data_IF_476877193485
#
_entry.id   IF_476877193485
#
_cell.length_a   1.000
_cell.length_b   1.000
_cell.length_c   1.000
_cell.angle_alpha   90.00
_cell.angle_beta   90.00
_cell.angle_gamma   90.00
#
_symmetry.space_group_name_H-M   'P 1'
#
loop_
_entity.id
_entity.type
_entity.pdbx_description
1 polymer ?
#
# COMPACT_ATOMS: atom_id res chain seq x y z
N UNK A 1 0.73 -12.64 -23.89
CA UNK A 1 -0.99 -13.24 -23.86
C UNK A 1 -1.99 -12.27 -24.77
N UNK A 2 -1.15 -10.96 -25.34
CA UNK A 2 -1.11 -10.32 -26.38
C UNK A 2 -2.20 -8.66 -25.66
N UNK A 3 -2.77 -8.35 -26.22
CA UNK A 3 -3.42 -7.07 -25.67
C UNK A 3 -4.99 -7.47 -25.63
N UNK A 4 -5.34 -6.91 -24.61
CA UNK A 4 -7.50 -6.41 -24.12
C UNK A 4 -7.96 -6.53 -25.41
N UNK A 5 -8.68 -7.48 -26.06
CA UNK A 5 -10.24 -7.52 -27.20
C UNK A 5 -9.53 -7.86 -28.32
N UNK A 6 -8.23 -8.37 -28.19
CA UNK A 6 -7.40 -8.81 -29.50
C UNK A 6 -7.48 -10.45 -29.69
N UNK A 7 -7.68 -11.56 -29.01
CA UNK A 7 -7.33 -12.60 -28.71
C UNK A 7 -8.03 -13.20 -28.06
N UNK A 8 -8.87 -12.31 -26.91
CA UNK A 8 -10.01 -12.81 -26.11
C UNK A 8 -11.33 -11.26 -26.10
N UNK A 9 -12.42 -11.97 -27.27
CA UNK A 9 -12.92 -10.80 -27.28
C UNK A 9 -13.47 -10.43 -25.52
N UNK A 10 -13.59 -11.02 -24.96
CA UNK A 10 -14.08 -10.57 -23.44
C UNK A 10 -13.13 -9.91 -22.52
N UNK A 11 -12.17 -9.64 -22.86
CA UNK A 11 -11.33 -9.41 -22.31
C UNK A 11 -11.58 -8.15 -22.56
N UNK A 12 -11.78 -7.04 -21.15
CA UNK A 12 -11.86 -6.17 -21.30
C UNK A 12 -10.96 -4.95 -21.73
N UNK A 13 -9.98 -5.54 -20.11
CA UNK A 13 -9.06 -5.05 -19.67
C UNK A 13 -8.12 -5.07 -18.09
N UNK A 14 -7.51 -4.72 -18.02
CA UNK A 14 -6.85 -4.88 -16.17
C UNK A 14 -6.94 -3.54 -15.49
N UNK A 15 -7.37 -4.04 -14.10
CA UNK A 15 -7.25 -2.88 -13.12
C UNK A 15 -6.49 -3.70 -12.33
N UNK A 16 -5.85 -3.22 -11.61
CA UNK A 16 -4.39 -3.50 -10.80
C UNK A 16 -3.93 -2.10 -10.16
N UNK A 17 -3.37 -2.13 -8.99
CA UNK A 17 -2.85 -1.13 -8.23
C UNK A 17 -1.34 -1.12 -8.39
N UNK A 18 -0.98 0.36 -8.33
CA UNK A 18 0.36 0.59 -9.19
C UNK A 18 1.23 0.26 -7.32
N UNK A 19 2.11 -0.88 -7.88
CA UNK A 19 3.29 -1.63 -7.23
C UNK A 19 4.52 -0.43 -6.99
N UNK A 20 4.88 0.05 -8.18
CA UNK A 20 6.31 1.09 -8.27
C UNK A 20 5.76 2.35 -7.16
N UNK A 21 4.55 3.14 -7.58
CA UNK A 21 4.27 3.74 -6.39
C UNK A 21 3.57 3.96 -5.38
N UNK A 22 3.33 2.58 -5.13
CA UNK A 22 3.16 1.87 -3.63
C UNK A 22 4.81 1.62 -2.69
N UNK A 23 5.52 1.35 -3.53
CA UNK A 23 6.92 1.44 -3.15
C UNK A 23 7.75 2.87 -2.52
N UNK A 24 7.16 3.69 -3.36
CA UNK A 24 7.72 5.19 -3.47
C UNK A 24 7.08 6.12 -2.28
N UNK A 25 5.79 5.21 -1.85
CA UNK A 25 4.69 5.99 -0.67
C UNK A 25 5.17 5.40 0.92
N UNK A 26 5.27 4.28 0.74
CA UNK A 26 6.17 3.73 1.91
C UNK A 26 7.75 4.17 2.22
N UNK A 27 8.49 4.11 0.95
CA UNK A 27 9.89 4.72 1.07
C UNK A 27 9.92 6.04 2.00
N UNK A 28 8.87 6.93 0.88
CA UNK A 28 8.75 8.63 1.62
C UNK A 28 8.10 8.81 3.41
N UNK A 29 7.22 7.78 3.69
CA UNK A 29 6.78 7.33 4.55
C UNK A 29 7.68 7.40 5.63
N UNK A 30 8.83 6.40 5.89
CA UNK A 30 9.70 5.95 6.84
C UNK A 30 10.63 6.94 6.39
N UNK A 31 11.40 7.37 5.38
CA UNK A 31 12.17 8.87 4.99
C UNK A 31 11.44 10.04 6.36
N UNK A 32 10.40 10.62 5.79
CA UNK A 32 10.04 11.49 6.37
C UNK A 32 9.75 11.54 7.96
N UNK A 33 9.44 10.68 8.27
CA UNK A 33 9.51 9.85 10.42
C UNK A 33 11.28 9.93 10.17
N UNK A 34 11.56 9.39 10.05
CA UNK A 34 13.34 9.37 10.54
C UNK A 34 13.66 10.67 10.32
N UNK A 35 13.26 11.36 9.29
CA UNK A 35 13.89 12.87 9.35
C UNK A 35 13.17 14.04 10.31
N UNK A 36 11.86 13.55 10.83
CA UNK A 36 11.36 14.52 11.40
C UNK A 36 11.47 13.83 13.07
N UNK A 37 12.34 12.62 13.00
CA UNK A 37 13.19 12.52 14.46
C UNK A 37 14.35 12.60 14.71
N UNK A 38 14.95 13.60 13.51
CA UNK A 38 16.39 13.71 13.70
C UNK A 38 17.31 12.73 13.68
N UNK A 39 16.75 11.70 13.24
CA UNK A 39 17.82 10.41 12.76
C UNK A 39 17.85 10.94 11.53
N UNK A 40 19.48 10.15 10.92
CA UNK A 40 20.20 9.93 9.81
C UNK A 40 19.78 8.60 9.24
N UNK A 41 19.26 8.48 7.96
CA UNK A 41 18.41 7.64 7.71
C UNK A 41 19.39 6.49 7.12
N UNK A 42 19.21 4.97 7.42
CA UNK A 42 20.19 3.78 6.85
C UNK A 42 19.19 3.01 6.48
N UNK A 43 19.03 2.83 5.13
CA UNK A 43 17.62 1.70 4.63
C UNK A 43 18.14 0.52 4.33
N UNK A 44 17.59 -0.54 5.30
CA UNK A 44 17.28 -1.59 3.91
C UNK A 44 15.82 -1.92 3.91
N UNK A 45 16.20 -2.88 2.73
CA UNK A 45 14.61 -3.36 2.22
C UNK A 45 14.57 -5.12 1.98
N UNK A 46 13.43 -5.29 2.55
CA UNK A 46 12.86 -6.95 2.32
C UNK A 46 11.82 -7.56 1.11
N UNK A 47 12.45 -7.58 0.72
CA UNK A 47 11.58 -8.61 -0.50
C UNK A 47 11.15 -9.89 -0.27
N UNK A 48 10.02 -9.91 -1.59
CA UNK A 48 9.09 -11.16 -1.31
C UNK A 48 9.82 -12.46 -1.97
N UNK A 49 9.50 -12.73 -3.19
CA UNK A 49 10.18 -13.41 -4.16
C UNK A 49 10.53 -12.58 -5.36
N UNK A 50 11.57 -13.50 -5.76
CA UNK A 50 12.42 -12.64 -7.12
C UNK A 50 11.53 -12.51 -8.26
N UNK A 51 11.83 -11.69 -9.35
CA UNK A 51 10.96 -11.50 -10.39
C UNK A 51 9.64 -11.33 -10.39
N UNK A 52 9.01 -10.94 -8.88
CA UNK A 52 7.84 -10.58 -8.74
C UNK A 52 7.59 -9.09 -8.48
N UNK A 53 6.16 -9.09 -7.93
CA UNK A 53 5.47 -7.85 -7.37
C UNK A 53 6.36 -6.82 -6.44
N UNK A 54 7.05 -7.52 -5.88
CA UNK A 54 7.87 -7.19 -4.64
C UNK A 54 9.25 -6.46 -4.95
N UNK A 55 9.79 -7.04 -6.48
CA UNK A 55 10.88 -6.35 -7.82
C UNK A 55 10.02 -4.98 -7.72
N UNK A 56 8.91 -4.74 -8.25
CA UNK A 56 8.17 -3.47 -8.67
C UNK A 56 8.34 -2.38 -7.69
N UNK A 57 8.47 -2.73 -6.55
CA UNK A 57 7.87 -2.63 -5.07
C UNK A 57 9.11 -1.58 -4.98
N UNK A 58 10.27 -2.89 -4.68
CA UNK A 58 11.20 -1.85 -4.54
C UNK A 58 12.04 -1.18 -5.46
N UNK A 59 12.14 -1.49 -6.60
CA UNK A 59 12.28 -0.77 -7.57
C UNK A 59 11.82 1.05 -8.05
N UNK A 60 10.70 1.30 -6.88
CA UNK A 60 10.09 2.41 -6.60
C UNK A 60 10.78 3.21 -5.22
N UNK A 61 11.19 2.19 -4.50
CA UNK A 61 11.63 2.40 -3.27
C UNK A 61 12.75 3.30 -3.14
N UNK A 62 13.95 2.61 -4.07
CA UNK A 62 14.95 2.47 -5.05
C UNK A 62 14.89 3.86 -5.83
N UNK A 63 14.34 3.67 -6.77
CA UNK A 63 13.45 5.13 -7.16
C UNK A 63 13.73 6.56 -6.53
N UNK A 64 12.75 6.24 -5.48
CA UNK A 64 12.60 7.21 -4.58
C UNK A 64 13.93 7.82 -4.06
N UNK A 65 14.50 6.82 -3.03
CA UNK A 65 15.79 7.96 -2.58
C UNK A 65 16.95 7.64 -3.01
N UNK A 66 16.77 7.34 -4.30
CA UNK A 66 18.24 7.89 -5.26
C UNK A 66 17.65 9.45 -5.31
N UNK A 67 16.61 9.97 -5.52
CA UNK A 67 15.76 11.65 -6.08
C UNK A 67 15.95 12.52 -4.66
N UNK A 68 15.95 11.64 -3.40
CA UNK A 68 16.56 12.15 -1.79
C UNK A 68 18.03 12.23 -1.57
N UNK A 69 18.71 11.70 -2.73
CA UNK A 69 20.22 11.40 -2.24
C UNK A 69 20.47 10.28 -1.20
N UNK A 70 19.34 9.45 -0.51
CA UNK A 70 20.09 8.34 0.60
C UNK A 70 20.13 7.16 -0.06
N UNK A 71 21.16 6.63 0.60
CA UNK A 71 21.45 4.94 0.12
C UNK A 71 20.47 4.52 0.56
N UNK A 72 20.33 3.08 -0.41
CA UNK A 72 19.89 1.74 0.18
C UNK A 72 21.24 0.44 0.44
N UNK A 73 21.28 0.52 1.38
CA UNK A 73 22.13 -0.84 1.61
C UNK A 73 22.38 -1.71 1.26
N UNK A 74 21.23 -2.39 0.87
CA UNK A 74 21.00 -3.40 0.52
C UNK A 74 19.11 -4.63 0.71
N UNK A 75 19.28 -4.89 -0.68
CA UNK A 75 17.54 -5.85 -0.98
C UNK A 75 17.81 -6.81 -0.83
N UNK A 76 17.02 -7.75 0.22
CA UNK A 76 16.65 -9.07 0.41
C UNK A 76 16.02 -9.60 0.42
N UNK A 77 15.04 -10.77 -0.15
CA UNK A 77 13.91 -11.74 -0.31
C UNK A 77 13.89 -12.66 0.75
N UNK A 78 12.59 -12.68 1.15
CA UNK A 78 12.32 -13.53 2.58
C UNK A 78 10.75 -14.11 2.11
N UNK A 79 10.50 -14.13 0.84
CA UNK A 79 9.50 -15.52 0.53
C UNK A 79 8.09 -15.11 0.91
N UNK A 80 8.05 -13.53 1.41
CA UNK A 80 6.32 -12.92 1.70
C UNK A 80 6.29 -13.44 3.35
N UNK A 81 7.58 -14.63 4.10
CA UNK A 81 7.25 -15.28 5.13
C UNK A 81 7.93 -14.37 6.62
N UNK A 82 6.89 -14.35 7.57
CA UNK A 82 7.19 -13.60 8.58
C UNK A 82 8.94 -13.75 9.58
N UNK A 83 8.80 -15.17 9.39
CA UNK A 83 10.04 -15.57 10.37
C UNK A 83 11.54 -15.82 9.33
N UNK A 84 11.16 -16.12 8.41
CA UNK A 84 12.37 -15.39 7.21
C UNK A 84 12.73 -14.39 7.20
N UNK A 85 11.95 -13.01 7.28
CA UNK A 85 11.95 -11.77 7.38
C UNK A 85 12.90 -11.32 8.59
N UNK A 86 12.00 -12.13 9.95
CA UNK A 86 12.92 -11.26 10.98
C UNK A 86 14.35 -12.02 11.04
N UNK A 87 14.81 -13.48 10.31
CA UNK A 87 16.08 -14.00 10.15
C UNK A 87 16.93 -13.42 8.87
N UNK A 88 16.56 -12.64 8.16
CA UNK A 88 17.19 -11.61 7.32
C UNK A 88 17.30 -10.41 8.00
N UNK A 89 16.06 -9.95 8.51
CA UNK A 89 16.66 -8.40 9.23
C UNK A 89 17.62 -8.53 10.40
N UNK A 90 17.70 -9.42 11.53
CA UNK A 90 18.71 -9.81 12.25
C UNK A 90 20.27 -9.97 11.90
N UNK A 91 20.47 -10.56 10.44
CA UNK A 91 21.68 -10.55 9.71
C UNK A 91 22.44 -9.37 9.10
N UNK A 92 21.05 -8.39 8.99
CA UNK A 92 21.14 -7.37 7.87
C UNK A 92 21.59 -6.10 8.88
N UNK A 93 21.29 -6.28 10.30
CA UNK A 93 21.77 -5.95 11.53
C UNK A 93 23.00 -5.99 12.14
N UNK A 94 23.48 -7.02 11.92
CA UNK A 94 24.95 -7.25 12.38
C UNK A 94 25.76 -7.04 11.25
N UNK A 95 25.78 -6.79 9.80
CA UNK A 95 26.07 -6.13 8.73
C UNK A 95 25.94 -4.97 8.39
N UNK A 96 25.07 -4.43 9.00
CA UNK A 96 25.11 -2.87 8.68
C UNK A 96 24.29 -2.25 10.17
N UNK A 97 25.19 -2.29 10.75
CA UNK A 97 24.92 -1.87 12.43
C UNK A 97 24.43 -0.41 12.70
N UNK A 98 24.60 0.62 11.80
CA UNK A 98 23.80 1.81 11.79
C UNK A 98 22.10 1.62 11.10
N UNK A 99 21.94 0.61 10.54
CA UNK A 99 20.62 0.34 10.13
C UNK A 99 19.22 0.52 11.07
N UNK A 100 18.84 1.80 10.61
CA UNK A 100 17.42 1.79 11.28
C UNK A 100 16.52 2.66 10.80
N UNK A 101 16.58 2.39 9.05
CA UNK A 101 15.10 2.04 8.45
C UNK A 101 14.86 0.94 7.54
N UNK A 102 13.62 0.09 7.70
CA UNK A 102 13.70 -1.22 7.31
C UNK A 102 12.48 -1.20 6.50
N UNK A 103 12.69 -1.23 5.22
CA UNK A 103 11.10 -1.16 4.11
C UNK A 103 10.74 -2.54 3.68
N UNK A 104 9.51 -3.21 4.04
CA UNK A 104 8.97 -4.72 3.83
C UNK A 104 8.17 -4.42 2.64
N UNK A 105 8.26 -5.25 1.94
CA UNK A 105 7.32 -5.27 0.22
C UNK A 105 5.75 -6.28 0.94
N UNK A 106 5.88 -6.57 2.19
CA UNK A 106 4.56 -6.71 3.19
C UNK A 106 4.25 -6.96 4.32
N UNK A 107 3.52 -6.19 4.59
CA UNK A 107 3.17 -6.14 6.52
C UNK A 107 3.43 -7.77 7.47
N UNK A 108 3.36 -8.83 6.63
CA UNK A 108 3.55 -9.62 7.50
C UNK A 108 5.42 -9.77 7.53
N UNK A 109 6.03 -9.36 6.37
CA UNK A 109 7.70 -9.13 6.24
C UNK A 109 7.91 -7.97 7.54
N UNK A 110 6.95 -6.78 7.86
CA UNK A 110 7.46 -5.76 8.41
C UNK A 110 6.85 -6.41 10.20
N UNK A 111 6.19 -7.12 10.32
CA UNK A 111 5.93 -8.13 11.81
C UNK A 111 7.34 -8.85 12.01
N UNK A 112 7.89 -9.80 10.88
CA UNK A 112 8.91 -9.81 11.35
C UNK A 112 10.15 -8.97 11.66
N UNK A 113 10.44 -7.89 10.49
CA UNK A 113 11.32 -7.41 10.49
C UNK A 113 11.04 -6.57 12.23
N UNK A 114 9.96 -6.16 12.89
CA UNK A 114 9.82 -5.63 14.31
C UNK A 114 10.01 -7.06 15.30
N UNK A 115 9.98 -7.98 14.60
CA UNK A 115 10.31 -9.33 15.73
C UNK A 115 12.18 -8.81 16.21
N UNK A 116 12.68 -9.04 14.88
CA UNK A 116 14.44 -8.74 14.94
C UNK A 116 14.80 -7.66 15.65
N UNK A 117 14.03 -6.68 15.88
CA UNK A 117 14.43 -5.41 16.19
C UNK A 117 13.71 -5.18 18.01
N UNK A 118 13.53 -5.96 18.66
CA UNK A 118 12.55 -6.08 20.23
C UNK A 118 13.51 -6.74 20.90
N UNK A 119 13.46 -5.71 21.97
CA UNK A 119 14.78 -5.59 22.54
C UNK A 119 15.72 -4.46 22.33
N UNK A 120 15.78 -3.99 21.78
CA UNK A 120 16.84 -3.08 20.83
C UNK A 120 16.63 -1.67 21.51
N UNK A 121 17.36 -1.24 22.34
CA UNK A 121 17.08 0.21 22.64
C UNK A 121 18.06 1.25 22.54
N UNK A 122 18.84 1.21 21.49
CA UNK A 122 19.99 1.25 21.08
C UNK A 122 19.56 2.75 20.31
N UNK A 123 18.55 2.71 19.35
CA UNK A 123 18.34 3.75 18.85
C UNK A 123 16.58 3.28 18.07
N UNK A 124 15.80 3.95 17.88
CA UNK A 124 14.82 4.34 17.05
C UNK A 124 14.54 3.49 15.64
N UNK A 125 13.51 2.41 15.40
CA UNK A 125 13.16 2.04 14.35
C UNK A 125 12.59 2.27 13.48
N UNK A 126 12.48 2.50 12.01
CA UNK A 126 11.21 3.22 11.27
C UNK A 126 11.03 1.70 10.34
N UNK A 127 9.91 1.17 10.89
CA UNK A 127 9.49 0.08 10.07
C UNK A 127 8.40 -0.40 9.29
N UNK A 128 8.06 -0.53 8.04
CA UNK A 128 6.87 -0.30 7.19
C UNK A 128 7.08 -1.51 6.21
N UNK A 129 5.57 -1.45 6.00
CA UNK A 129 5.35 -2.90 4.99
C UNK A 129 3.95 -2.34 3.85
N UNK A 130 3.19 -3.05 3.45
CA UNK A 130 2.38 -2.84 2.72
C UNK A 130 1.61 -3.98 2.62
N UNK A 131 -0.38 -3.88 2.66
CA UNK A 131 -1.12 -4.34 2.59
C UNK A 131 -2.48 -3.98 3.57
N UNK A 132 -2.46 -3.61 4.44
CA UNK A 132 -3.12 -2.92 5.80
C UNK A 132 -3.73 -4.12 6.47
N UNK A 133 -3.22 -5.17 6.65
CA UNK A 133 -3.10 -5.84 8.11
C UNK A 133 -3.93 -5.09 9.02
N UNK A 134 -4.89 -5.77 9.68
CA UNK A 134 -5.61 -5.03 10.92
C UNK A 134 -4.41 -5.14 11.98
N UNK A 135 -3.61 -6.28 12.26
CA UNK A 135 -2.54 -6.48 13.00
C UNK A 135 -1.53 -5.06 12.79
N UNK A 136 -1.18 -5.23 12.00
CA UNK A 136 -0.16 -3.78 11.49
C UNK A 136 -0.70 -2.29 11.51
N UNK A 137 -2.27 -2.50 11.33
CA UNK A 137 -2.74 -1.08 12.00
C UNK A 137 -2.85 -1.43 13.19
N UNK A 138 -2.72 -1.98 14.19
CA UNK A 138 -2.68 -2.03 15.57
C UNK A 138 -1.61 -1.63 15.92
N UNK A 139 -0.35 -1.94 15.38
CA UNK A 139 1.19 -1.45 15.84
C UNK A 139 1.24 0.09 15.27
N UNK A 140 0.91 0.43 13.85
CA UNK A 140 0.91 1.63 13.97
C UNK A 140 0.25 2.87 14.87
N UNK A 141 -0.87 2.09 15.66
CA UNK A 141 -1.40 2.78 16.42
C UNK A 141 -0.59 3.01 17.66
N UNK A 142 -0.02 1.94 18.28
CA UNK A 142 1.02 1.56 18.88
C UNK A 142 2.39 2.68 19.04
N UNK A 143 2.54 3.16 17.44
CA UNK A 143 3.66 3.49 17.07
C UNK A 143 4.75 2.57 17.32
N UNK A 144 4.23 1.39 17.19
CA UNK A 144 5.65 0.53 16.95
C UNK A 144 6.10 0.14 15.71
N UNK A 145 4.93 -0.04 14.76
CA UNK A 145 5.42 0.09 12.95
C UNK A 145 4.96 1.97 13.23
N UNK A 146 5.58 2.23 11.51
CA UNK A 146 5.66 3.78 11.55
C UNK A 146 4.39 3.52 10.38
N UNK A 147 4.83 2.89 9.26
CA UNK A 147 3.47 3.35 8.12
C UNK A 147 3.21 1.76 7.48
N UNK A 148 2.07 1.64 6.96
CA UNK A 148 1.73 0.72 5.81
C UNK A 148 0.90 1.69 4.80
N UNK A 149 1.14 0.70 3.47
CA UNK A 149 0.92 1.09 2.16
C UNK A 149 -0.01 0.08 2.06
N UNK A 150 -1.63 -0.01 1.85
CA UNK A 150 -2.57 -0.38 1.25
C UNK A 150 -3.76 -0.01 0.45
N UNK A 151 -4.90 -0.95 0.65
CA UNK A 151 -6.16 -0.61 0.00
C UNK A 151 -6.33 -1.69 -1.18
N UNK A 152 -5.40 -2.28 -1.86
CA UNK A 152 -5.38 -3.48 -2.81
C UNK A 152 -6.60 -4.19 -2.84
N UNK A 153 -7.09 -4.25 -1.32
CA UNK A 153 -8.82 -5.20 -1.57
C UNK A 153 -9.56 -5.10 -1.91
N UNK A 154 -9.63 -3.24 -1.82
CA UNK A 154 -10.96 -2.77 -3.16
C UNK A 154 -10.88 -3.50 -4.78
N UNK A 155 -9.54 -3.89 -5.14
CA UNK A 155 -9.04 -4.05 -6.67
C UNK A 155 -10.78 -5.06 -6.99
N UNK A 156 -11.45 -5.81 -6.53
CA UNK A 156 -12.49 -6.44 -7.12
C UNK A 156 -13.67 -5.41 -6.99
N UNK A 157 -13.60 -4.91 -6.32
CA UNK A 157 -14.49 -3.91 -6.33
C UNK A 157 -14.74 -2.58 -7.43
N UNK A 158 -13.28 -2.17 -7.69
CA UNK A 158 -13.13 -1.05 -8.57
C UNK A 158 -13.15 -1.69 -10.04
N UNK A 159 -12.98 -3.19 -10.11
CA UNK A 159 -12.81 -3.81 -11.56
C UNK A 159 -14.64 -4.13 -11.74
N UNK A 160 -15.21 -4.47 -10.38
CA UNK A 160 -17.12 -4.64 -10.95
C UNK A 160 -17.21 -2.97 -11.52
N UNK A 161 -17.61 -2.13 -10.64
CA UNK A 161 -17.67 -0.56 -11.11
C UNK A 161 -17.18 -0.81 -12.60
N UNK A 162 -15.96 -0.35 -12.75
CA UNK A 162 -15.51 -0.59 -14.45
C UNK A 162 -16.35 -1.49 -15.91
N UNK A 163 -17.11 -2.81 -14.87
CA UNK A 163 -17.79 -3.35 -15.75
C UNK A 163 -19.06 -2.92 -15.81
N UNK A 164 -19.57 -2.25 -14.70
CA UNK A 164 -20.90 -2.12 -14.69
C UNK A 164 -21.09 -0.63 -15.91
N UNK A 165 -20.06 -0.03 -15.44
CA UNK A 165 -20.22 1.10 -16.80
C UNK A 165 -20.34 0.65 -18.23
N UNK A 166 -19.08 0.24 -17.93
CA UNK A 166 -19.39 -1.24 -19.63
C UNK A 166 -20.51 -1.37 -19.88
N UNK A 167 -21.57 -2.14 -18.96
CA UNK A 167 -22.73 -2.96 -19.36
C UNK A 167 -23.56 -1.69 -19.48
N UNK A 168 -23.40 -0.70 -19.23
CA UNK A 168 -24.16 0.79 -19.51
C UNK A 168 -23.85 1.55 -20.69
N UNK A 169 -22.77 1.17 -21.45
CA UNK A 169 -22.71 1.45 -22.68
C UNK A 169 -21.17 2.71 -22.76
N UNK A 170 -21.06 2.65 -21.50
CA UNK A 170 -19.45 3.94 -21.26
C UNK A 170 -18.45 3.39 -22.28
N UNK A 171 -18.00 4.18 -22.77
CA UNK A 171 -16.85 3.45 -23.82
C UNK A 171 -15.02 3.95 -23.11
N UNK A 172 -15.22 3.82 -22.27
CA UNK A 172 -13.88 3.72 -21.21
C UNK A 172 -13.07 2.78 -21.59
N UNK A 173 -13.71 1.20 -21.89
CA UNK A 173 -12.70 0.15 -22.30
C UNK A 173 -12.63 0.17 -23.38
N UNK A 174 -13.27 0.47 -24.53
CA UNK A 174 -12.54 1.50 -25.68
C UNK A 174 -10.95 1.75 -26.19
N UNK A 175 -11.16 2.65 -25.38
CA UNK A 175 -9.88 3.53 -25.14
C UNK A 175 -8.84 3.33 -24.09
N UNK A 176 -8.92 2.29 -23.59
CA UNK A 176 -8.13 1.76 -22.53
C UNK A 176 -8.11 0.60 -22.17
N UNK A 177 -6.83 0.28 -22.12
CA UNK A 177 -6.68 -1.44 -21.71
C UNK A 177 -6.26 -1.38 -20.40
N UNK A 178 -6.40 -0.66 -19.18
CA UNK A 178 -5.68 -0.79 -17.80
C UNK A 178 -6.25 0.07 -17.11
N UNK A 179 -6.97 -0.30 -16.12
CA UNK A 179 -6.97 1.10 -15.20
C UNK A 179 -5.93 0.66 -13.69
N UNK A 180 -5.21 1.43 -13.52
CA UNK A 180 -4.12 1.53 -12.19
C UNK A 180 -4.64 2.60 -11.47
N UNK A 181 -4.68 2.18 -10.43
CA UNK A 181 -5.07 2.82 -8.99
C UNK A 181 -3.97 2.71 -8.13
N UNK A 182 -3.80 4.26 -7.41
CA UNK A 182 -3.09 4.38 -6.06
C UNK A 182 -3.58 3.69 -4.69
N UNK A 183 -2.37 3.20 -3.97
CA UNK A 183 -2.93 2.53 -2.81
C UNK A 183 -3.06 3.73 -1.65
N UNK A 184 -2.99 3.86 -0.54
CA UNK A 184 -3.51 4.85 0.56
C UNK A 184 -2.13 4.50 1.47
N UNK A 185 -1.95 5.58 2.69
CA UNK A 185 -0.61 5.31 3.47
C UNK A 185 -1.34 5.75 4.31
N UNK A 186 -0.85 4.49 5.62
CA UNK A 186 -1.57 4.74 6.96
C UNK A 186 -0.13 4.89 7.79
N UNK A 187 -0.41 6.04 8.95
CA UNK A 187 0.59 6.27 9.36
C UNK A 187 0.27 7.07 10.63
N UNK A 188 0.76 6.96 11.69
CA UNK A 188 0.22 7.72 12.97
C UNK A 188 -0.50 8.79 13.01
N UNK A 189 0.16 9.40 12.14
CA UNK A 189 -1.12 10.95 11.93
C UNK A 189 -2.04 10.75 11.15
N UNK A 190 -2.48 9.93 10.39
CA UNK A 190 -3.72 9.91 10.05
C UNK A 190 -4.54 8.29 9.62
N UNK A 191 -4.23 7.64 10.76
CA UNK A 191 -4.81 6.46 10.92
C UNK A 191 -6.27 6.42 11.94
N UNK A 192 -6.50 7.31 12.43
CA UNK A 192 -7.99 7.81 13.13
C UNK A 192 -8.79 8.08 11.75
N UNK A 193 -8.33 8.35 10.72
CA UNK A 193 -9.36 8.91 9.49
C UNK A 193 -9.56 7.42 8.83
N UNK A 194 -8.98 6.14 8.87
CA UNK A 194 -8.94 5.15 8.82
C UNK A 194 -9.75 4.44 9.56
N UNK A 195 -10.34 4.76 10.25
CA UNK A 195 -10.83 3.83 11.74
C UNK A 195 -12.33 3.43 11.05
N UNK A 196 -13.11 4.08 10.22
CA UNK A 196 -14.23 3.06 9.24
C UNK A 196 -13.79 1.65 8.98
N UNK A 197 -12.56 1.82 8.07
CA UNK A 197 -12.33 0.50 7.51
C UNK A 197 -11.94 -0.47 8.60
N UNK A 198 -11.72 -0.68 9.87
CA UNK A 198 -12.02 -1.62 10.54
C UNK A 198 -13.40 -1.71 11.38
N UNK A 199 -13.89 -1.26 11.08
CA UNK A 199 -15.26 -1.21 11.59
C UNK A 199 -16.80 -1.04 10.84
N UNK A 200 -16.29 -1.34 9.35
CA UNK A 200 -17.05 -1.13 8.14
C UNK A 200 -17.19 -3.18 8.56
N UNK A 201 -18.96 -3.74 9.13
CA UNK A 201 -19.27 -5.11 8.69
C UNK A 201 -19.88 -5.16 7.98
N UNK A 202 -20.66 -4.06 7.08
CA UNK A 202 -21.09 -4.33 5.80
C UNK A 202 -21.00 -2.95 4.71
N UNK A 203 -20.39 -4.02 3.50
CA UNK A 203 -19.71 -3.40 2.75
C UNK A 203 -20.79 -2.37 2.00
N UNK A 204 -21.88 -2.63 1.97
CA UNK A 204 -23.02 -2.29 1.01
C UNK A 204 -23.76 -0.72 2.06
N UNK A 205 -23.05 -0.22 2.79
CA UNK A 205 -22.97 1.06 2.97
C UNK A 205 -21.85 2.27 2.35
N UNK A 206 -20.94 1.54 1.70
CA UNK A 206 -20.34 2.20 0.03
C UNK A 206 -21.31 2.56 -0.96
N UNK A 207 -20.94 3.56 -1.59
CA UNK A 207 -22.44 3.73 -2.09
C UNK A 207 -21.37 4.12 -3.54
N UNK A 208 -21.51 2.74 -3.81
CA UNK A 208 -20.66 2.27 -5.20
C UNK A 208 -20.84 3.19 -6.40
N UNK A 209 -22.20 3.06 -6.58
CA UNK A 209 -22.56 4.20 -7.56
C UNK A 209 -22.00 5.21 -7.60
N UNK A 210 -21.69 6.16 -7.09
CA UNK A 210 -20.70 7.42 -6.96
C UNK A 210 -19.56 7.34 -7.67
N UNK A 211 -18.97 5.73 -7.69
CA UNK A 211 -18.02 6.11 -8.49
C UNK A 211 -17.96 5.39 -10.05
N UNK A 212 -19.14 5.09 -10.48
CA UNK A 212 -19.85 5.15 -11.62
C UNK A 212 -19.09 6.58 -12.75
N UNK A 213 -18.88 6.55 -13.60
CA UNK A 213 -17.87 7.40 -14.67
C UNK A 213 -18.84 8.55 -15.14
N UNK A 214 -20.60 7.70 -15.20
CA UNK A 214 -21.65 8.76 -15.23
C UNK A 214 -22.06 10.19 -14.37
N UNK A 215 -21.24 9.19 -12.89
CA UNK A 215 -21.17 10.27 -11.74
C UNK A 215 -20.16 11.01 -11.29
N UNK A 216 -19.26 10.72 -12.21
CA UNK A 216 -17.62 11.60 -11.80
C UNK A 216 -18.01 12.71 -13.08
N UNK A 217 -16.66 13.95 -12.67
CA UNK A 217 -16.80 14.93 -13.05
C UNK A 217 -15.78 14.92 -13.86
N UNK A 218 -14.80 13.55 -14.40
CA UNK A 218 -13.77 13.59 -14.88
C UNK A 218 -14.20 12.19 -15.93
N UNK A 219 -13.64 11.78 -16.86
CA UNK A 219 -13.69 11.06 -17.66
C UNK A 219 -12.81 9.92 -16.98
N UNK A 220 -12.28 9.93 -16.06
CA UNK A 220 -11.52 9.05 -15.47
C UNK A 220 -11.95 8.43 -14.14
N UNK A 221 -11.46 7.59 -13.50
CA UNK A 221 -12.24 6.93 -12.50
C UNK A 221 -10.89 7.19 -11.28
N UNK A 222 -11.96 8.00 -10.79
CA UNK A 222 -11.86 7.87 -8.98
C UNK A 222 -11.44 7.18 -8.14
N UNK A 223 -10.73 6.11 -8.19
CA UNK A 223 -10.52 4.82 -7.41
C UNK A 223 -9.13 4.90 -6.26
N UNK A 224 -9.33 5.86 -5.34
CA UNK A 224 -8.31 6.12 -4.56
C UNK A 224 -8.82 5.95 -3.07
N UNK A 225 -8.79 6.38 -1.94
CA UNK A 225 -8.79 6.27 -0.83
C UNK A 225 -9.51 7.58 -0.07
N UNK A 226 -8.61 8.49 -0.26
CA UNK A 226 -9.30 10.14 -0.07
C UNK A 226 -10.78 9.99 -0.76
N UNK A 227 -10.92 10.01 -2.00
CA UNK A 227 -12.21 9.72 -2.38
C UNK A 227 -13.12 8.78 -2.09
N UNK A 228 -12.50 7.51 -1.52
CA UNK A 228 -13.59 7.05 -0.53
C UNK A 228 -13.62 7.20 0.98
N UNK A 229 -13.05 7.80 1.48
CA UNK A 229 -13.21 8.73 2.67
C UNK A 229 -14.02 9.72 2.94
N UNK A 230 -14.24 10.63 1.37
CA UNK A 230 -14.32 11.51 1.80
C UNK A 230 -16.04 11.14 1.49
N UNK A 231 -16.42 10.36 0.34
CA UNK A 231 -18.23 9.95 0.75
C UNK A 231 -18.77 9.53 1.24
N UNK A 232 -17.45 8.81 2.19
CA UNK A 232 -18.37 8.24 3.54
C UNK A 232 -18.68 8.86 4.60
N UNK A 233 -17.69 10.15 4.67
CA UNK A 233 -17.59 11.55 5.57
C UNK A 233 -18.86 12.56 5.32
N UNK A 234 -19.21 12.11 4.00
CA UNK A 234 -20.52 12.78 3.71
C UNK A 234 -21.68 12.97 3.55
N UNK A 235 -21.94 11.16 4.05
CA UNK A 235 -23.08 10.65 4.38
C UNK A 235 -23.63 11.09 5.66
N UNK A 236 -24.94 11.73 5.87
CA UNK A 236 -25.30 12.47 7.41
C UNK A 236 -25.43 11.50 8.01
N UNK A 237 -24.83 11.41 9.46
CA UNK A 237 -24.75 10.30 10.64
C UNK A 237 -26.34 9.69 10.94
N UNK A 238 -27.53 10.00 10.25
CA UNK A 238 -28.63 9.24 10.19
C UNK A 238 -28.95 8.04 10.07
N UNK A 239 -27.75 7.53 9.02
CA UNK A 239 -28.02 6.05 8.48
C UNK A 239 -27.56 5.21 9.83
N UNK A 240 -28.39 4.79 11.24
CA UNK A 240 -27.93 4.49 12.61
C UNK A 240 -27.69 2.68 11.80
N UNK A 241 -26.34 2.25 12.53
CA UNK A 241 -25.95 0.99 12.09
C UNK A 241 -26.80 -0.09 12.90
N UNK A 242 -27.53 -0.77 12.07
CA UNK A 242 -28.87 -1.75 12.76
C UNK A 242 -28.07 -3.29 12.32
#
# INVERSE_FOLDING_TARGET
MGKPRQRFKYWLGEVFHDNFKAGEQLGKALLDEAINTKQTPHFVAINGHYGTESDTRSDGLVHYLRKQDVELEQVVYASWNKQEAENKVSRLLQRYPDTNVIWCASDLMAQGALEAVKGKKDKAYFIGGIDWLDDNLDLIEQQKLTASVGGHFMMGAWALISVVDHHNGNPYWQNHDEIKFQLGVITKHNIQSYSWLRNIKDWSVIPFETFLLQNSKSNEYAFDFDTLHSVLSEKPKNAALH
#
